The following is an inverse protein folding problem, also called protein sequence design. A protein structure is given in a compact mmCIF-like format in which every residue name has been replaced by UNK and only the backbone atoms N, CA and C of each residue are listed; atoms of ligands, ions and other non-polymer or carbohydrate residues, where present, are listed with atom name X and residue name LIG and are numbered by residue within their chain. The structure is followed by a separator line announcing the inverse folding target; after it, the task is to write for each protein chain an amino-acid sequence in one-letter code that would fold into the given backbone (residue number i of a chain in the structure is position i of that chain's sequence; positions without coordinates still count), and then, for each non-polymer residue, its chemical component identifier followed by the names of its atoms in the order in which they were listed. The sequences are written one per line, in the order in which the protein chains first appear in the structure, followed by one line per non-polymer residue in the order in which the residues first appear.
data_IF_166158434955
#
_entry.id   IF_166158434955
#
_cell.length_a   1.000
_cell.length_b   1.000
_cell.length_c   1.000
_cell.angle_alpha   90.00
_cell.angle_beta   90.00
_cell.angle_gamma   90.00
#
_symmetry.space_group_name_H-M   'P 1'
#
loop_
_entity.id
_entity.type
_entity.pdbx_description
1 polymer ?
#
# COMPACT_ATOMS: atom_id res chain seq x y z
N UNK A 1 12.91 12.37 44.45
CA UNK A 1 12.74 11.27 43.49
C UNK A 1 11.12 12.19 42.86
N UNK A 2 11.72 11.94 40.90
CA UNK A 2 11.00 12.71 40.10
C UNK A 2 9.96 11.74 39.55
N UNK A 3 8.68 12.14 39.58
CA UNK A 3 7.21 11.48 39.46
C UNK A 3 7.09 12.07 37.67
N UNK A 4 8.03 11.08 36.69
CA UNK A 4 7.00 11.24 35.53
C UNK A 4 5.54 10.40 34.91
N UNK A 5 5.18 11.88 34.63
CA UNK A 5 3.12 11.52 34.30
C UNK A 5 3.75 11.27 32.54
N UNK A 6 3.22 10.30 32.00
CA UNK A 6 2.76 10.42 30.45
C UNK A 6 1.70 10.23 30.00
N UNK A 7 0.89 11.15 29.71
CA UNK A 7 -0.27 10.91 29.29
C UNK A 7 -0.17 11.14 27.95
N UNK A 8 -1.33 10.37 27.05
CA UNK A 8 -1.41 10.35 25.48
C UNK A 8 -1.70 12.04 25.31
N UNK A 9 -1.39 12.43 24.06
CA UNK A 9 -1.26 13.99 23.84
C UNK A 9 -2.62 13.54 22.44
N UNK A 10 -2.93 12.99 21.96
CA UNK A 10 -4.13 12.27 21.33
C UNK A 10 -4.07 10.97 21.19
N UNK A 11 -5.31 10.58 20.58
CA UNK A 11 -5.97 9.27 19.50
C UNK A 11 -6.11 9.22 18.61
N UNK A 12 -6.05 8.72 17.33
CA UNK A 12 -6.72 8.80 16.24
C UNK A 12 -7.22 7.65 15.67
N UNK A 13 -9.21 7.48 15.39
CA UNK A 13 -9.33 6.83 15.42
C UNK A 13 -9.67 6.52 13.64
N UNK A 14 -8.53 6.12 12.78
CA UNK A 14 -8.45 5.63 11.56
C UNK A 14 -8.73 4.47 10.45
N UNK A 15 -9.52 3.83 11.26
CA UNK A 15 -9.85 2.58 10.72
C UNK A 15 -8.78 1.68 10.11
N UNK A 16 -7.51 2.05 10.09
CA UNK A 16 -6.14 1.22 9.44
C UNK A 16 -5.85 1.99 8.53
N UNK A 17 -6.50 3.38 7.93
CA UNK A 17 -6.31 3.79 6.89
C UNK A 17 -4.35 4.53 6.33
N UNK A 18 -4.19 5.40 7.69
CA UNK A 18 -2.83 5.60 7.91
C UNK A 18 -1.92 4.40 7.71
N UNK A 19 -2.51 3.15 8.06
CA UNK A 19 -1.08 1.82 7.93
C UNK A 19 -1.44 1.21 6.39
N UNK A 20 -2.80 1.27 5.94
CA UNK A 20 -2.64 0.99 4.60
C UNK A 20 -1.89 1.86 3.13
N UNK A 21 -2.53 3.36 3.95
CA UNK A 21 -1.54 4.16 2.66
C UNK A 21 0.50 4.31 3.09
N UNK A 22 0.78 4.01 4.31
CA UNK A 22 1.93 3.76 4.36
C UNK A 22 2.60 2.64 3.73
N UNK A 23 1.64 1.25 3.80
CA UNK A 23 2.23 0.57 2.80
C UNK A 23 1.97 0.74 1.84
N UNK A 24 1.37 0.88 1.24
CA UNK A 24 1.30 1.46 -0.27
C UNK A 24 2.26 2.10 -0.97
N UNK A 25 2.83 3.12 -0.03
CA UNK A 25 3.62 4.08 -1.00
C UNK A 25 4.93 3.24 -0.23
N UNK A 26 5.02 2.63 0.70
CA UNK A 26 6.79 2.27 0.88
C UNK A 26 6.39 1.00 -0.47
N UNK A 27 5.84 0.35 -0.38
CA UNK A 27 5.83 -0.84 -1.96
C UNK A 27 5.82 0.50 -3.09
N UNK A 28 5.22 1.39 -3.28
CA UNK A 28 5.78 1.92 -4.42
C UNK A 28 6.40 2.54 -4.67
N UNK A 29 7.14 2.99 -3.78
CA UNK A 29 8.61 3.44 -3.41
C UNK A 29 9.45 2.51 -4.05
N UNK A 30 9.77 1.15 -3.01
CA UNK A 30 10.52 0.24 -3.29
C UNK A 30 10.40 -0.30 -4.83
N UNK A 31 9.24 -0.57 -5.51
CA UNK A 31 9.33 -1.03 -7.07
C UNK A 31 9.57 0.13 -7.07
N UNK A 32 9.78 1.18 -7.91
CA UNK A 32 10.21 1.77 -8.55
C UNK A 32 11.73 1.90 -8.27
N UNK A 33 12.01 2.39 -7.07
CA UNK A 33 13.69 2.41 -6.76
C UNK A 33 14.45 0.88 -7.13
N UNK A 34 13.61 -0.16 -7.73
CA UNK A 34 14.36 -1.69 -7.76
C UNK A 34 14.01 -1.93 -9.60
N UNK A 35 12.78 -1.00 -10.24
CA UNK A 35 12.52 -1.59 -11.28
C UNK A 35 13.67 -1.27 -12.43
N UNK A 36 13.02 -1.88 -13.33
CA UNK A 36 14.02 -1.65 -14.50
C UNK A 36 13.78 -0.11 -15.53
N UNK A 37 14.31 0.34 -16.01
CA UNK A 37 13.70 1.22 -16.94
C UNK A 37 12.92 0.85 -18.05
N UNK A 38 11.82 1.89 -18.34
CA UNK A 38 10.07 1.21 -19.13
C UNK A 38 9.77 0.05 -18.94
N UNK A 39 9.57 -0.07 -17.61
CA UNK A 39 8.22 -0.97 -17.02
C UNK A 39 7.10 -0.54 -16.85
N UNK A 40 5.89 -1.23 -18.04
CA UNK A 40 5.03 -0.45 -17.96
C UNK A 40 3.95 -1.51 -17.41
N UNK A 41 4.51 -2.39 -17.05
CA UNK A 41 3.11 -3.61 -15.99
C UNK A 41 3.89 -4.20 -15.16
N UNK A 42 2.70 -4.43 -13.82
CA UNK A 42 3.26 -4.77 -12.44
C UNK A 42 2.33 -5.98 -12.60
N UNK A 43 2.99 -6.79 -11.72
CA UNK A 43 1.89 -7.87 -10.92
C UNK A 43 2.06 -7.81 -9.24
N UNK A 44 0.50 -7.73 -9.17
CA UNK A 44 0.36 -7.63 -7.55
C UNK A 44 -0.48 -9.15 -7.20
N UNK A 45 0.15 -9.54 -6.37
CA UNK A 45 -0.22 -10.94 -5.71
C UNK A 45 -0.95 -11.32 -4.41
N UNK A 46 -2.15 -11.37 -4.05
CA UNK A 46 -3.65 -10.86 -3.48
C UNK A 46 -4.12 -9.67 -4.01
N UNK A 47 -5.58 -10.39 -3.51
CA UNK A 47 -6.35 -9.38 -4.01
C UNK A 47 -7.47 -8.66 -2.84
N UNK A 48 -6.58 -8.03 -2.16
CA UNK A 48 -8.05 -7.97 -0.53
C UNK A 48 -7.45 -5.98 -0.85
N UNK A 49 -7.55 -5.32 0.31
CA UNK A 49 -7.72 -4.27 0.90
C UNK A 49 -6.51 -3.33 0.51
N UNK A 50 -5.51 -4.00 0.45
CA UNK A 50 -3.62 -3.82 0.90
C UNK A 50 -3.27 -3.39 -1.11
N UNK A 51 -3.68 -5.16 -1.54
CA UNK A 51 -3.36 -4.88 -3.55
C UNK A 51 -3.88 -3.51 -4.13
N UNK A 52 -5.53 -3.09 -3.39
CA UNK A 52 -5.64 -1.44 -4.46
C UNK A 52 -5.10 -0.45 -3.80
N UNK A 53 -4.21 -0.49 -2.43
CA UNK A 53 -3.21 0.52 -1.70
C UNK A 53 -2.21 0.44 -2.70
N UNK A 54 -1.61 -1.16 -3.20
CA UNK A 54 -0.43 -1.15 -3.30
C UNK A 54 -0.15 -0.54 -4.95
N UNK A 55 -1.66 -0.66 -5.97
CA UNK A 55 -1.57 -0.31 -7.35
C UNK A 55 -2.07 0.51 -7.61
N UNK A 56 -3.03 1.64 -6.29
CA UNK A 56 -2.87 3.14 -6.49
C UNK A 56 -1.59 3.97 -6.83
N UNK A 57 -0.75 3.27 -5.37
CA UNK A 57 0.39 4.22 -5.00
C UNK A 57 1.35 4.11 -5.80
N UNK A 58 1.66 2.72 -7.36
CA UNK A 58 2.59 2.52 -7.94
C UNK A 58 1.94 3.10 -8.99
N UNK A 59 0.72 3.46 -9.36
CA UNK A 59 0.35 4.55 -10.31
C UNK A 59 0.59 5.82 -10.52
N UNK A 60 0.78 6.20 -9.24
CA UNK A 60 0.78 7.61 -8.86
C UNK A 60 2.55 7.77 -8.99
N UNK A 61 3.45 6.95 -8.89
CA UNK A 61 5.16 6.99 -9.06
C UNK A 61 5.64 6.51 -10.58
N UNK A 62 5.14 5.23 -11.44
CA UNK A 62 5.72 5.18 -12.10
C UNK A 62 4.19 4.56 -13.44
N UNK A 63 4.64 4.84 -14.62
CA UNK A 63 3.98 5.15 -15.63
C UNK A 63 3.22 3.35 -15.98
N UNK A 64 2.87 3.38 -15.38
CA UNK A 64 2.36 1.76 -15.58
C UNK A 64 0.90 1.40 -15.83
N UNK A 65 1.23 0.91 -17.37
CA UNK A 65 -0.26 0.77 -18.36
C UNK A 65 -1.10 -0.81 -18.26
N UNK A 66 -0.65 -1.49 -17.18
CA UNK A 66 -1.17 -2.87 -17.09
C UNK A 66 -0.50 -3.18 -15.78
N UNK A 67 -2.27 -3.52 -14.81
CA UNK A 67 -1.95 -4.34 -13.56
C UNK A 67 -2.60 -6.06 -13.60
N UNK A 68 -1.68 -6.59 -13.62
CA UNK A 68 -2.02 -8.06 -13.32
C UNK A 68 -2.15 -8.14 -12.26
N UNK A 69 -3.44 -9.14 -11.51
CA UNK A 69 -2.82 -9.24 -9.64
C UNK A 69 -3.86 -10.64 -10.11
N UNK A 70 -3.52 -11.34 -8.52
CA UNK A 70 -3.76 -12.49 -8.87
C UNK A 70 -4.59 -12.86 -7.38
N UNK A 71 -5.61 -13.32 -7.04
CA UNK A 71 -6.45 -13.93 -6.00
C UNK A 71 -6.38 -15.50 -6.12
N UNK A 72 -6.90 -15.97 -4.54
CA UNK A 72 -6.56 -17.13 -4.71
C UNK A 72 -8.38 -17.89 -4.68
N UNK A 73 -9.07 -16.74 -4.94
CA UNK A 73 -10.53 -16.61 -4.92
C UNK A 73 -11.08 -15.66 -6.22
N UNK A 74 -11.74 -16.02 -7.04
CA UNK A 74 -12.15 -15.30 -7.92
C UNK A 74 -13.04 -13.73 -7.75
N UNK A 75 -13.78 -13.91 -6.87
CA UNK A 75 -14.33 -13.42 -6.14
C UNK A 75 -14.16 -12.24 -4.90
N UNK A 76 -12.58 -12.12 -4.91
CA UNK A 76 -12.07 -11.39 -3.94
C UNK A 76 -11.84 -9.75 -4.38
N UNK A 77 -11.70 -9.60 -5.92
CA UNK A 77 -11.48 -8.55 -6.48
C UNK A 77 -12.15 -7.33 -6.69
N UNK A 78 -13.89 -7.25 -6.70
CA UNK A 78 -14.80 -6.77 -6.62
C UNK A 78 -15.25 -6.35 -5.27
N UNK A 79 -15.26 -6.74 -4.14
CA UNK A 79 -15.24 -6.27 -3.22
C UNK A 79 -14.11 -5.06 -2.16
#
# INVERSE_FOLDING_TARGET
MISIQVFPKAVLIDDANLTDLRTGIAGAIASKAMANNGVKSASIIGSGVQARHQARCLLDVMPIEEICCWGRNERSWMS
#
